data_IF_968042163561
#
_entry.id   IF_968042163561
#
_cell.length_a   1.000
_cell.length_b   1.000
_cell.length_c   1.000
_cell.angle_alpha   90.00
_cell.angle_beta   90.00
_cell.angle_gamma   90.00
#
_symmetry.space_group_name_H-M   'P 1'
#
loop_
_entity.id
_entity.type
_entity.pdbx_description
1 polymer ?
#
# COMPACT_ATOMS: atom_id res chain seq x y z
N UNK A 1 -36.05 53.24 -68.00
CA UNK A 1 -35.07 52.18 -67.96
C UNK A 1 -33.56 52.35 -66.66
N UNK A 2 -32.55 51.34 -66.50
CA UNK A 2 -31.57 51.45 -65.49
C UNK A 2 -32.75 51.37 -64.04
N UNK A 3 -33.11 50.18 -63.62
CA UNK A 3 -31.84 48.91 -63.65
C UNK A 3 -31.79 49.19 -61.75
N UNK A 4 -31.96 47.77 -61.00
CA UNK A 4 -31.84 47.80 -59.70
C UNK A 4 -30.60 46.53 -59.55
N UNK A 5 -29.32 46.89 -58.93
CA UNK A 5 -28.72 46.41 -57.85
C UNK A 5 -28.40 46.72 -57.03
N UNK A 6 -28.69 46.66 -55.52
CA UNK A 6 -27.55 47.19 -54.38
C UNK A 6 -26.75 45.96 -53.93
N UNK A 7 -25.49 46.20 -53.99
CA UNK A 7 -24.99 45.67 -53.84
C UNK A 7 -24.65 44.93 -52.33
N UNK A 8 -24.27 43.31 -52.21
CA UNK A 8 -24.54 42.98 -51.51
C UNK A 8 -22.76 42.45 -50.45
N UNK A 9 -23.15 43.07 -49.69
CA UNK A 9 -21.60 43.28 -48.46
C UNK A 9 -21.11 41.78 -48.49
N UNK A 10 -20.64 41.29 -49.00
CA UNK A 10 -20.07 40.02 -48.32
C UNK A 10 -18.96 40.46 -46.79
N UNK A 11 -19.73 40.28 -45.80
CA UNK A 11 -18.97 40.05 -44.66
C UNK A 11 -17.76 38.97 -44.37
N UNK A 12 -16.92 39.55 -44.30
CA UNK A 12 -15.84 38.40 -44.00
C UNK A 12 -16.26 37.56 -42.82
N UNK A 13 -16.47 36.19 -43.03
CA UNK A 13 -16.51 35.18 -42.65
C UNK A 13 -15.19 34.91 -40.88
N UNK A 14 -15.91 35.59 -40.04
CA UNK A 14 -14.95 35.61 -38.79
C UNK A 14 -14.81 33.89 -38.75
N UNK A 15 -13.40 33.76 -39.08
CA UNK A 15 -12.65 31.90 -38.85
C UNK A 15 -13.26 31.90 -37.20
N UNK A 16 -13.85 31.35 -36.32
CA UNK A 16 -14.13 30.56 -35.28
C UNK A 16 -12.75 29.71 -35.45
N UNK A 17 -11.58 30.24 -34.92
CA UNK A 17 -10.69 29.14 -34.69
C UNK A 17 -10.97 28.43 -33.07
N UNK A 18 -11.00 27.03 -33.77
CA UNK A 18 -11.58 26.09 -32.27
C UNK A 18 -10.26 26.67 -31.55
N UNK A 19 -10.08 27.46 -30.76
CA UNK A 19 -9.37 27.38 -29.70
C UNK A 19 -9.64 25.80 -28.56
N UNK A 20 -9.21 24.95 -29.19
CA UNK A 20 -8.90 23.35 -28.54
C UNK A 20 -7.85 23.62 -27.99
N UNK A 21 -7.83 23.59 -26.42
CA UNK A 21 -6.74 23.99 -25.71
C UNK A 21 -5.78 22.75 -26.03
N UNK A 22 -4.20 22.96 -26.19
CA UNK A 22 -3.41 21.41 -26.16
C UNK A 22 -3.94 20.57 -25.08
N UNK A 23 -3.95 18.96 -25.79
CA UNK A 23 -4.23 18.34 -25.19
C UNK A 23 -3.66 18.70 -23.24
N UNK A 24 -3.63 17.65 -22.43
CA UNK A 24 -3.08 17.79 -21.33
C UNK A 24 -1.90 17.14 -21.21
N UNK A 25 -0.60 17.35 -20.92
CA UNK A 25 0.48 16.82 -21.01
C UNK A 25 0.33 15.05 -20.62
N UNK A 26 0.11 13.87 -21.52
CA UNK A 26 0.16 12.23 -20.74
C UNK A 26 0.73 12.49 -19.42
N UNK A 27 -0.10 12.13 -18.27
CA UNK A 27 0.22 11.88 -16.59
C UNK A 27 1.42 11.12 -16.95
N UNK A 28 2.21 11.73 -16.77
CA UNK A 28 3.64 11.27 -16.81
C UNK A 28 3.81 9.96 -16.13
N UNK A 29 4.42 8.74 -16.71
CA UNK A 29 4.52 7.40 -16.82
C UNK A 29 5.27 7.18 -15.86
N UNK A 30 5.10 6.08 -14.82
CA UNK A 30 6.47 6.03 -13.36
C UNK A 30 7.59 6.02 -14.27
N UNK A 31 7.54 5.62 -15.81
CA UNK A 31 9.20 4.91 -16.51
C UNK A 31 9.91 6.65 -16.47
N UNK A 32 9.50 7.78 -16.56
CA UNK A 32 10.16 9.12 -16.36
C UNK A 32 10.92 9.78 -15.34
N UNK A 33 10.27 9.06 -13.86
CA UNK A 33 10.31 9.82 -12.83
C UNK A 33 12.39 9.41 -12.73
N UNK A 34 12.96 10.31 -11.94
CA UNK A 34 14.34 10.30 -11.87
C UNK A 34 14.60 9.18 -10.68
N UNK A 35 16.03 8.79 -10.59
CA UNK A 35 15.83 7.89 -9.59
C UNK A 35 16.67 8.77 -8.06
N UNK A 36 16.27 8.41 -7.45
CA UNK A 36 16.91 9.86 -5.95
C UNK A 36 18.30 9.48 -6.14
N UNK A 37 18.55 10.52 -5.61
CA UNK A 37 19.98 11.29 -5.68
C UNK A 37 20.72 10.71 -3.99
N UNK A 38 19.21 10.53 -3.38
CA UNK A 38 19.44 10.68 -1.47
C UNK A 38 18.88 9.99 -1.03
N UNK A 39 18.33 8.95 -1.56
CA UNK A 39 17.19 8.13 -1.11
C UNK A 39 15.99 8.39 -0.20
N UNK A 40 15.84 9.95 -0.77
CA UNK A 40 14.29 10.23 -0.34
C UNK A 40 13.47 10.10 -2.46
N UNK A 41 12.33 9.63 -1.51
CA UNK A 41 11.14 9.61 -3.03
C UNK A 41 9.94 9.43 -2.47
N UNK A 42 8.82 9.84 -3.28
CA UNK A 42 7.85 9.69 -3.81
C UNK A 42 7.34 11.31 -3.10
N UNK A 43 6.21 11.55 -3.04
CA UNK A 43 4.94 12.84 -2.39
C UNK A 43 5.20 13.34 -1.22
N UNK A 44 5.07 11.85 -0.15
CA UNK A 44 4.95 11.97 1.50
C UNK A 44 6.24 12.60 1.69
N UNK A 45 6.43 12.85 3.35
CA UNK A 45 7.27 12.78 4.23
C UNK A 45 8.51 13.13 3.95
N UNK A 46 9.69 12.87 3.86
CA UNK A 46 11.30 13.08 3.05
C UNK A 46 11.06 13.24 1.61
N UNK A 47 10.30 13.04 1.23
CA UNK A 47 9.84 13.34 -0.38
C UNK A 47 9.65 14.75 -1.27
N UNK A 48 8.97 14.80 0.01
CA UNK A 48 8.70 16.79 -0.11
C UNK A 48 8.08 17.11 -1.24
N UNK A 49 7.42 16.50 -2.65
CA UNK A 49 7.11 16.32 -3.79
C UNK A 49 8.22 16.85 -4.76
N UNK A 50 9.43 16.15 -4.30
CA UNK A 50 10.59 15.61 -5.44
C UNK A 50 10.09 14.66 -6.72
N UNK A 51 9.20 13.65 -5.94
CA UNK A 51 8.84 12.63 -7.00
C UNK A 51 9.66 12.16 -7.89
N UNK A 52 11.02 11.67 -6.61
CA UNK A 52 11.71 10.76 -7.01
C UNK A 52 11.66 9.28 -6.86
N UNK A 53 11.82 8.28 -7.96
CA UNK A 53 12.44 6.77 -7.87
C UNK A 53 12.90 6.33 -6.93
N UNK A 54 12.93 5.26 -6.52
CA UNK A 54 13.99 4.48 -5.82
C UNK A 54 14.79 3.90 -6.55
N UNK A 55 16.44 3.42 -6.41
CA UNK A 55 17.59 2.40 -7.29
C UNK A 55 17.08 1.55 -6.56
N UNK A 56 17.35 0.07 -7.59
CA UNK A 56 16.95 -1.44 -7.44
C UNK A 56 17.85 -1.76 -6.37
N UNK A 57 18.77 -1.19 -5.66
CA UNK A 57 19.34 -1.38 -4.65
C UNK A 57 18.43 -1.32 -3.26
N UNK A 58 17.48 -0.66 -2.87
CA UNK A 58 16.98 0.20 -2.16
C UNK A 58 14.94 0.16 -2.48
N UNK A 59 14.86 -0.60 -3.55
CA UNK A 59 13.56 -0.70 -4.22
C UNK A 59 12.31 -0.32 -4.04
N UNK A 60 12.35 0.12 -2.84
CA UNK A 60 10.65 0.18 -2.20
C UNK A 60 10.61 1.71 -1.15
N UNK A 61 9.43 2.68 -1.71
CA UNK A 61 9.33 3.86 -1.13
C UNK A 61 8.29 3.57 0.08
N UNK A 62 9.06 3.87 1.21
CA UNK A 62 7.99 3.82 2.47
C UNK A 62 7.11 4.73 2.27
N UNK A 63 6.27 5.20 3.30
CA UNK A 63 5.06 6.26 3.22
C UNK A 63 5.90 7.43 4.28
N UNK A 64 6.96 7.49 4.43
CA UNK A 64 8.11 8.19 5.20
C UNK A 64 8.65 8.99 3.68
N UNK A 65 8.73 8.54 2.81
CA UNK A 65 9.57 8.99 1.78
C UNK A 65 10.50 9.00 1.64
N UNK A 66 11.43 7.89 2.29
CA UNK A 66 12.78 6.98 2.07
C UNK A 66 12.82 5.49 1.39
N UNK A 67 13.79 5.99 0.61
CA UNK A 67 14.03 4.24 0.13
C UNK A 67 15.02 2.89 0.90
N UNK A 68 14.23 1.77 0.56
CA UNK A 68 14.73 1.07 1.06
C UNK A 68 14.58 -0.57 1.01
N UNK A 69 14.21 -1.16 1.94
CA UNK A 69 14.34 -2.83 1.46
C UNK A 69 13.49 -3.70 2.85
N UNK A 70 12.98 -4.99 2.38
CA UNK A 70 12.49 -5.15 3.76
C UNK A 70 10.98 -4.55 3.86
N UNK A 71 10.12 -5.59 4.78
CA UNK A 71 8.65 -5.27 5.17
C UNK A 71 8.13 -3.90 5.31
N UNK A 72 9.41 -3.11 6.45
CA UNK A 72 8.52 -1.77 6.58
C UNK A 72 8.98 -0.80 5.68
N UNK A 73 9.48 -1.34 4.55
CA UNK A 73 9.46 -0.38 3.58
C UNK A 73 8.77 -0.56 2.06
N UNK A 74 8.12 -1.71 1.96
CA UNK A 74 7.90 -2.75 0.60
C UNK A 74 5.95 -3.28 1.01
N UNK A 75 5.94 -3.25 2.22
CA UNK A 75 5.02 -3.90 2.42
C UNK A 75 3.79 -2.49 2.34
N UNK A 76 2.17 -3.10 1.02
CA UNK A 76 1.62 -2.17 0.97
C UNK A 76 1.06 -1.65 2.17
N UNK A 77 0.22 -2.60 2.94
CA UNK A 77 0.39 -2.25 4.62
C UNK A 77 1.15 -1.69 5.46
N UNK A 78 2.16 -1.68 5.30
CA UNK A 78 3.42 -0.52 5.58
C UNK A 78 3.24 0.73 4.99
N UNK A 79 2.66 1.23 3.93
CA UNK A 79 2.09 2.18 2.94
C UNK A 79 3.59 2.56 2.18
N UNK A 80 4.13 1.33 1.94
CA UNK A 80 4.78 1.53 0.16
C UNK A 80 4.11 2.34 -0.90
N UNK A 81 5.01 3.22 -1.24
CA UNK A 81 4.55 4.47 -2.52
C UNK A 81 4.95 3.59 -3.66
N UNK A 82 3.79 2.68 -4.02
CA UNK A 82 4.07 2.34 -5.18
C UNK A 82 4.42 2.63 -6.52
N UNK A 83 4.19 3.63 -6.65
CA UNK A 83 4.21 5.05 -8.10
C UNK A 83 5.65 5.59 -8.27
N UNK A 84 6.61 5.84 -7.08
CA UNK A 84 7.47 5.84 -6.33
C UNK A 84 8.70 4.68 -5.56
N UNK A 85 8.32 3.85 -6.00
CA UNK A 85 9.23 2.57 -5.90
C UNK A 85 9.91 2.48 -7.06
N UNK A 86 11.00 1.51 -6.96
CA UNK A 86 11.85 1.24 -8.42
C UNK A 86 10.88 1.06 -9.79
N UNK A 87 10.05 0.03 -9.07
CA UNK A 87 9.08 -0.52 -9.72
C UNK A 87 7.67 -0.58 -9.37
N UNK A 88 6.51 -0.61 -9.70
CA UNK A 88 5.11 -0.88 -9.60
C UNK A 88 4.86 -2.16 -8.46
N UNK A 89 5.75 -3.15 -8.98
CA UNK A 89 5.62 -4.57 -8.33
C UNK A 89 6.74 -4.79 -7.27
N UNK A 90 7.71 -3.80 -7.08
CA UNK A 90 8.62 -3.51 -5.83
C UNK A 90 7.82 -3.62 -4.46
N UNK A 91 6.42 -2.84 -4.15
CA UNK A 91 5.41 -3.10 -3.11
C UNK A 91 5.18 -4.36 -2.91
N UNK A 92 4.99 -5.09 -2.02
CA UNK A 92 3.99 -6.59 -1.94
C UNK A 92 3.31 -6.09 -0.95
N UNK A 93 2.04 -7.15 -1.12
CA UNK A 93 1.18 -8.15 0.39
C UNK A 93 2.00 -8.58 1.69
N UNK A 94 1.57 -8.30 2.71
CA UNK A 94 2.09 -9.23 3.66
C UNK A 94 1.90 -10.76 2.87
N UNK A 95 2.83 -11.89 3.34
CA UNK A 95 2.76 -12.81 2.84
C UNK A 95 1.83 -14.21 4.33
N UNK A 96 0.45 -14.57 3.87
CA UNK A 96 0.06 -14.81 5.23
C UNK A 96 0.40 -16.18 5.48
N UNK A 97 0.56 -15.89 7.17
CA UNK A 97 1.72 -16.77 8.26
C UNK A 97 2.92 -16.48 8.05
N UNK A 98 3.45 -15.57 7.44
CA UNK A 98 5.36 -15.55 7.05
C UNK A 98 5.51 -14.18 7.70
N UNK A 99 4.79 -13.37 6.79
CA UNK A 99 5.20 -11.62 7.62
C UNK A 99 5.12 -11.51 8.35
N UNK A 100 5.84 -10.84 9.52
CA UNK A 100 5.84 -10.82 10.63
C UNK A 100 5.40 -9.27 10.72
N UNK A 101 4.21 -8.87 11.95
CA UNK A 101 2.87 -7.98 11.97
C UNK A 101 4.20 -6.63 12.26
N UNK A 102 3.81 -5.58 11.64
CA UNK A 102 4.49 -4.25 11.29
C UNK A 102 3.41 -3.30 12.81
N UNK A 103 1.90 -3.74 12.92
CA UNK A 103 1.55 -2.87 13.87
C UNK A 103 1.06 -3.56 15.10
N UNK A 104 1.31 -4.82 15.10
CA UNK A 104 0.67 -5.61 16.40
C UNK A 104 -0.83 -6.33 15.71
N UNK A 105 -1.34 -6.40 14.94
CA UNK A 105 -2.83 -7.25 14.36
C UNK A 105 -1.49 -8.34 13.38
N UNK A 106 -2.35 -9.72 13.46
CA UNK A 106 -2.27 -10.64 12.75
C UNK A 106 -3.62 -11.62 12.68
N UNK A 107 -3.21 -12.63 12.06
CA UNK A 107 -4.31 -13.70 11.89
C UNK A 107 -5.26 -13.30 10.37
N UNK A 108 -5.98 -13.81 9.77
CA UNK A 108 -6.76 -13.93 9.36
C UNK A 108 -8.56 -12.82 9.78
N UNK A 109 -8.81 -13.00 11.44
CA UNK A 109 -9.80 -12.66 11.68
C UNK A 109 -9.78 -11.70 12.39
N UNK A 110 -11.06 -11.14 13.24
CA UNK A 110 -11.05 -10.16 14.15
C UNK A 110 -10.00 -8.62 13.35
N UNK A 111 -9.19 -8.19 14.05
CA UNK A 111 -8.57 -6.85 13.22
C UNK A 111 -7.31 -7.31 12.42
N UNK A 112 -6.57 -8.53 12.18
CA UNK A 112 -5.77 -8.73 11.79
C UNK A 112 -6.69 -9.68 10.55
N UNK A 113 -6.80 -9.03 9.33
CA UNK A 113 -7.21 -9.52 8.02
C UNK A 113 -6.17 -9.91 7.52
N UNK A 114 -5.19 -9.18 7.27
CA UNK A 114 -3.76 -8.73 6.26
C UNK A 114 -2.68 -10.68 6.46
N UNK A 115 -3.00 -11.15 7.08
CA UNK A 115 -2.49 -12.72 7.30
C UNK A 115 -1.00 -12.76 8.01
N UNK A 116 -0.66 -11.07 8.71
CA UNK A 116 0.35 -11.41 9.39
C UNK A 116 0.21 -12.25 10.39
N UNK A 117 1.70 -12.53 10.82
CA UNK A 117 1.71 -13.27 11.87
C UNK A 117 2.88 -12.67 12.75
N UNK A 118 2.79 -13.16 14.58
CA UNK A 118 3.10 -12.92 15.61
C UNK A 118 4.67 -12.66 15.56
N UNK A 119 5.67 -12.08 16.44
CA UNK A 119 6.88 -11.77 16.27
C UNK A 119 7.16 -12.97 16.97
N UNK A 120 8.46 -13.33 17.01
CA UNK A 120 9.05 -14.79 17.62
C UNK A 120 9.41 -14.48 18.99
N UNK A 121 9.18 -13.37 19.29
CA UNK A 121 9.71 -13.31 21.03
C UNK A 121 8.47 -11.97 21.44
N UNK A 122 8.62 -12.02 22.89
CA UNK A 122 7.51 -11.26 23.23
C UNK A 122 6.05 -11.63 23.59
N UNK A 123 5.33 -11.05 21.97
CA UNK A 123 4.01 -11.05 21.91
C UNK A 123 3.84 -12.08 21.05
N UNK A 124 4.07 -13.21 21.35
CA UNK A 124 4.10 -14.29 20.36
C UNK A 124 2.82 -14.76 19.78
N UNK A 125 2.02 -14.98 20.41
CA UNK A 125 0.50 -15.62 20.23
C UNK A 125 -0.52 -14.89 19.59
N UNK A 126 -1.27 -15.27 18.37
CA UNK A 126 -1.93 -14.75 17.64
C UNK A 126 -3.51 -14.92 18.52
N UNK A 127 -4.53 -13.61 19.05
CA UNK A 127 -5.70 -14.04 19.63
C UNK A 127 -6.57 -13.90 18.60
N UNK A 128 -7.92 -14.67 18.88
CA UNK A 128 -9.26 -14.80 18.04
C UNK A 128 -9.57 -13.60 17.51
N UNK A 129 -8.78 -12.57 18.24
CA UNK A 129 -9.79 -10.92 17.85
C UNK A 129 -8.53 -10.62 17.14
N UNK A 130 -7.93 -10.80 16.62
CA UNK A 130 -6.46 -10.63 15.53
C UNK A 130 -5.62 -9.83 16.25
N UNK A 131 -5.02 -9.80 17.26
CA UNK A 131 -3.51 -9.38 18.19
C UNK A 131 -3.11 -10.15 18.75
N UNK A 132 -1.60 -9.36 18.39
CA UNK A 132 -0.41 -10.59 19.04
C UNK A 132 -0.32 -9.96 20.33
N UNK A 133 -0.29 -10.87 21.16
CA UNK A 133 0.20 -10.94 23.00
C UNK A 133 0.85 -11.85 23.29
N UNK A 134 0.74 -12.14 24.45
CA UNK A 134 1.40 -13.54 25.39
C UNK A 134 0.42 -14.16 26.75
N UNK A 135 -0.29 -13.10 26.64
CA UNK A 135 -1.73 -13.68 27.99
C UNK A 135 -2.39 -14.71 27.28
N UNK A 136 -2.95 -15.62 28.45
CA UNK A 136 -3.44 -16.91 28.52
C UNK A 136 -4.98 -16.23 27.35
N UNK A 137 -5.25 -15.47 27.45
CA UNK A 137 -6.58 -15.03 26.17
C UNK A 137 -5.65 -15.21 24.74
N UNK A 138 -4.61 -14.47 24.71
CA UNK A 138 -4.01 -14.41 23.45
C UNK A 138 -3.69 -16.04 22.98
N UNK A 139 -2.97 -16.78 23.43
CA UNK A 139 -2.12 -18.32 23.51
C UNK A 139 -3.11 -19.78 23.69
N UNK A 140 -4.36 -19.20 24.05
CA UNK A 140 -4.75 -20.09 24.39
C UNK A 140 -5.54 -20.81 22.80
N UNK A 141 -5.67 -21.77 22.65
CA UNK A 141 -6.55 -22.19 21.71
C UNK A 141 -8.31 -22.52 22.29
N UNK A 142 -8.52 -22.65 23.20
CA UNK A 142 -10.04 -22.65 23.62
C UNK A 142 -10.16 -21.02 23.55
N UNK A 143 -9.40 -19.87 23.82
CA UNK A 143 -9.91 -18.83 23.31
C UNK A 143 -10.28 -18.53 22.13
N UNK A 144 -9.43 -19.24 21.17
CA UNK A 144 -9.33 -19.62 19.93
C UNK A 144 -7.95 -18.55 18.77
N UNK A 145 -7.03 -18.97 20.08
CA UNK A 145 -5.38 -18.61 19.50
C UNK A 145 -5.48 -19.23 17.73
N UNK A 146 -5.24 -18.13 16.83
CA UNK A 146 -4.98 -18.29 15.39
C UNK A 146 -3.53 -18.95 15.44
N UNK A 147 -3.84 -20.32 15.11
CA UNK A 147 -2.23 -21.17 14.97
C UNK A 147 -1.48 -20.67 13.83
N UNK A 148 -1.88 -20.42 12.80
CA UNK A 148 -1.20 -20.55 11.13
C UNK A 148 -0.24 -18.81 11.74
N UNK A 149 -0.58 -18.15 12.43
CA UNK A 149 -0.48 -16.44 12.93
C UNK A 149 0.58 -16.56 14.02
N UNK A 150 0.69 -17.54 14.97
CA UNK A 150 1.25 -17.49 16.15
C UNK A 150 1.43 -18.75 17.19
N UNK A 151 2.36 -18.48 17.69
CA UNK A 151 2.50 -19.90 18.91
C UNK A 151 1.29 -19.91 20.19
N UNK A 152 0.17 -20.94 19.67
CA UNK A 152 -0.91 -21.44 20.67
C UNK A 152 -0.71 -22.43 21.69
N UNK A 153 -0.67 -21.91 22.40
CA UNK A 153 -0.90 -23.14 23.63
C UNK A 153 -2.25 -24.22 23.74
N UNK A 154 -1.95 -25.54 23.41
CA UNK A 154 -3.30 -26.19 23.41
C UNK A 154 -3.75 -25.95 24.91
N UNK A 155 -5.86 -26.14 24.43
CA UNK A 155 -6.44 -26.49 25.83
C UNK A 155 -5.68 -27.40 26.32
N UNK A 156 -5.15 -27.47 28.15
CA UNK A 156 -5.16 -28.45 28.80
C UNK A 156 -6.88 -29.08 28.74
N UNK A 157 -6.69 -30.32 28.07
CA UNK A 157 -7.91 -31.16 28.83
C UNK A 157 -7.47 -31.60 30.32
N UNK A 158 -8.23 -30.63 30.96
CA UNK A 158 -8.19 -31.61 32.43
C UNK A 158 -8.67 -32.75 31.81
N UNK A 159 -7.53 -33.76 32.13
CA UNK A 159 -8.20 -35.44 32.45
C UNK A 159 -9.38 -35.57 32.99
N UNK A 160 -10.06 -36.07 31.88
CA UNK A 160 -11.91 -35.95 32.16
C UNK A 160 -11.64 -37.14 32.96
N UNK A 161 -12.09 -36.79 34.47
CA UNK A 161 -11.62 -37.33 35.24
C UNK A 161 -12.83 -38.58 35.55
N UNK A 162 -12.51 -39.97 35.01
CA UNK A 162 -13.64 -40.88 34.47
C UNK A 162 -14.50 -40.95 36.05
N UNK A 163 -15.98 -40.24 35.77
CA UNK A 163 -16.84 -39.90 36.84
C UNK A 163 -17.39 -42.00 36.44
N UNK A 164 -16.87 -42.68 37.24
CA UNK A 164 -16.90 -44.16 37.42
C UNK A 164 -17.89 -44.17 38.94
#
# INVERSE_FOLDING_TARGET
MLSIIPLLLLLPAAALGSIIPPPPPPASLIEDRAVSPNKTCGVTGAGLNNAFTCPETDACCSQYGFCGTGDSFCLTSAGCQANYSNTRTSCTAPRSGTTVSVDGTCGTTGAGKAGYRCPATGATCCSAYGFCGNTTDHCSTATGCQAGFGTCTPKKMAKMAKLI
#
